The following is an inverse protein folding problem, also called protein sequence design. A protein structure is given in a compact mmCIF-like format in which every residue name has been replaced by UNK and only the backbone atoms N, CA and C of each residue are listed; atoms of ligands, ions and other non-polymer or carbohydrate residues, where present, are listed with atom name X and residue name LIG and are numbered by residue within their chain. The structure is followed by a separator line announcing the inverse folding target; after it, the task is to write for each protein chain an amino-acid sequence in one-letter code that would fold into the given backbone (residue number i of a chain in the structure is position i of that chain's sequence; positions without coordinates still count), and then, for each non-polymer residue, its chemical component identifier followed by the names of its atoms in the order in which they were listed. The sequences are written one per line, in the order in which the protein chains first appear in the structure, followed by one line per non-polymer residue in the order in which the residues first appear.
data_IF_098764095977
#
_entry.id   IF_098764095977
#
_cell.length_a   1.000
_cell.length_b   1.000
_cell.length_c   1.000
_cell.angle_alpha   90.00
_cell.angle_beta   90.00
_cell.angle_gamma   90.00
#
_symmetry.space_group_name_H-M   'P 1'
#
loop_
_entity.id
_entity.type
_entity.pdbx_description
1 polymer ?
#
# COMPACT_ATOMS: atom_id res chain seq x y z
N UNK A 1 -37.87 3.72 -60.53
CA UNK A 1 -37.24 4.75 -61.16
C UNK A 1 -36.61 6.17 -60.13
N UNK A 2 -35.66 6.66 -60.51
CA UNK A 2 -35.39 8.00 -60.01
C UNK A 2 -35.91 8.86 -59.90
N UNK A 3 -36.11 9.70 -59.03
CA UNK A 3 -35.08 10.89 -58.83
C UNK A 3 -35.45 12.05 -57.46
N UNK A 4 -35.18 12.59 -56.55
CA UNK A 4 -33.31 12.74 -56.23
C UNK A 4 -33.41 13.22 -54.41
N UNK A 5 -32.56 14.05 -54.27
CA UNK A 5 -32.32 14.92 -52.94
C UNK A 5 -32.62 16.34 -53.06
N UNK A 6 -33.12 17.20 -52.20
CA UNK A 6 -32.10 18.30 -51.02
C UNK A 6 -32.85 19.02 -50.35
N UNK A 7 -33.03 19.34 -49.07
CA UNK A 7 -32.55 20.39 -48.64
C UNK A 7 -32.26 20.91 -47.46
N UNK A 8 -31.58 22.20 -46.45
CA UNK A 8 -31.25 21.93 -45.84
C UNK A 8 -31.96 23.27 -44.78
N UNK A 9 -31.93 22.46 -43.57
CA UNK A 9 -32.33 23.52 -42.24
C UNK A 9 -32.92 24.78 -42.52
N UNK A 10 -33.74 25.53 -41.52
CA UNK A 10 -33.75 26.80 -40.99
C UNK A 10 -34.88 26.67 -39.43
N UNK A 11 -33.97 26.38 -38.25
CA UNK A 11 -35.04 27.31 -36.66
C UNK A 11 -36.73 27.04 -36.24
N UNK A 12 -37.07 26.21 -35.21
CA UNK A 12 -37.60 27.03 -34.39
C UNK A 12 -37.28 26.75 -33.30
N UNK A 13 -37.57 27.49 -32.33
CA UNK A 13 -37.45 28.50 -31.49
C UNK A 13 -37.73 27.52 -29.79
N UNK A 14 -36.43 27.58 -28.36
CA UNK A 14 -36.73 27.42 -27.46
C UNK A 14 -37.79 27.48 -26.77
N UNK A 15 -38.37 26.47 -25.48
CA UNK A 15 -38.82 26.61 -24.29
C UNK A 15 -37.85 26.44 -23.07
N UNK A 16 -37.39 27.00 -22.48
CA UNK A 16 -36.23 26.96 -21.22
C UNK A 16 -36.94 27.06 -19.82
N UNK A 17 -37.27 26.65 -18.70
CA UNK A 17 -37.51 26.31 -17.78
C UNK A 17 -37.08 25.32 -16.75
N UNK A 18 -36.04 25.97 -16.24
CA UNK A 18 -35.38 25.96 -14.98
C UNK A 18 -35.61 24.18 -14.19
N UNK A 19 -34.73 23.45 -13.91
CA UNK A 19 -34.44 22.88 -13.10
C UNK A 19 -32.55 22.19 -12.78
N UNK A 20 -31.99 23.19 -13.03
CA UNK A 20 -30.46 22.65 -12.44
C UNK A 20 -29.79 23.55 -12.20
N UNK A 21 -30.03 23.68 -10.56
CA UNK A 21 -29.68 25.02 -9.90
C UNK A 21 -29.56 24.58 -8.52
N UNK A 22 -28.90 23.56 -7.20
CA UNK A 22 -29.01 22.81 -6.55
C UNK A 22 -27.20 22.00 -5.92
N UNK A 23 -27.69 20.93 -7.07
CA UNK A 23 -26.37 19.89 -7.17
C UNK A 23 -24.68 19.90 -7.26
N UNK A 24 -24.76 20.95 -8.08
CA UNK A 24 -23.46 21.05 -9.16
C UNK A 24 -22.21 22.03 -7.64
N UNK A 25 -22.75 23.12 -7.00
CA UNK A 25 -21.82 24.11 -6.60
C UNK A 25 -21.66 23.61 -5.17
N UNK A 26 -21.98 22.70 -4.77
CA UNK A 26 -22.04 22.02 -3.12
C UNK A 26 -20.97 21.40 -3.12
N UNK A 27 -21.07 20.45 -4.32
CA UNK A 27 -19.28 19.50 -4.89
C UNK A 27 -18.49 20.30 -5.19
N UNK A 28 -18.53 20.94 -6.26
CA UNK A 28 -17.20 22.32 -7.19
C UNK A 28 -16.87 22.67 -5.58
N UNK A 29 -17.68 23.55 -4.40
CA UNK A 29 -16.87 23.80 -3.29
C UNK A 29 -16.01 23.73 -2.26
N UNK A 30 -16.72 22.22 -1.97
CA UNK A 30 -16.18 21.41 -1.29
C UNK A 30 -14.93 20.84 -1.71
N UNK A 31 -14.91 20.56 -3.38
CA UNK A 31 -13.17 20.15 -4.31
C UNK A 31 -12.41 21.67 -3.93
N UNK A 32 -13.11 22.60 -4.17
CA UNK A 32 -12.44 23.72 -4.46
C UNK A 32 -11.88 24.07 -2.84
N UNK A 33 -12.93 24.18 -1.93
CA UNK A 33 -12.02 24.53 -0.99
C UNK A 33 -10.85 23.61 -0.01
N UNK A 34 -10.84 22.20 -0.84
CA UNK A 34 -9.36 21.29 -0.44
C UNK A 34 -8.67 21.61 -1.28
N UNK A 35 -8.45 22.41 -2.48
CA UNK A 35 -8.12 22.54 -3.20
C UNK A 35 -6.65 23.53 -2.78
N UNK A 36 -7.45 24.23 -1.89
CA UNK A 36 -6.11 25.80 -1.69
C UNK A 36 -4.75 25.09 -0.13
N UNK A 37 -5.23 24.13 0.04
CA UNK A 37 -4.92 24.04 1.44
C UNK A 37 -3.17 23.00 0.67
N UNK A 38 -2.16 23.68 0.43
CA UNK A 38 -1.03 23.52 0.56
C UNK A 38 -0.28 22.43 -0.86
N UNK A 39 0.07 23.07 -2.15
CA UNK A 39 1.13 22.34 -2.67
C UNK A 39 2.09 21.33 -1.74
N UNK A 40 2.62 20.15 -2.46
CA UNK A 40 3.57 19.57 -1.32
C UNK A 40 5.07 20.04 -1.41
N UNK A 41 4.77 20.95 -0.18
CA UNK A 41 6.27 21.62 0.78
C UNK A 41 7.53 20.52 0.94
N UNK A 42 8.74 20.50 0.66
CA UNK A 42 9.75 19.88 0.62
C UNK A 42 9.74 19.66 2.48
N UNK A 43 10.25 18.69 2.78
CA UNK A 43 10.26 18.03 4.39
C UNK A 43 11.09 18.62 5.06
N UNK A 44 10.97 20.06 6.07
CA UNK A 44 11.37 20.57 7.01
C UNK A 44 12.09 19.30 8.12
N UNK A 45 12.13 18.11 8.16
CA UNK A 45 12.95 16.56 8.56
C UNK A 45 13.14 15.89 7.96
N UNK A 46 13.03 15.71 6.44
CA UNK A 46 13.61 14.63 5.72
C UNK A 46 14.14 15.37 4.48
N UNK A 47 15.38 15.51 3.98
CA UNK A 47 16.26 16.49 3.30
C UNK A 47 16.69 15.96 2.33
N UNK A 48 16.47 14.38 1.87
CA UNK A 48 16.75 13.65 0.86
C UNK A 48 16.55 12.07 0.93
N UNK A 49 16.90 11.68 0.05
CA UNK A 49 16.39 10.22 -0.17
C UNK A 49 17.84 9.93 -1.21
N UNK A 50 18.14 8.98 -1.40
CA UNK A 50 19.03 8.01 -2.25
C UNK A 50 19.30 6.77 -2.04
N UNK A 51 19.76 5.76 -3.64
CA UNK A 51 19.82 4.72 -3.43
C UNK A 51 21.10 4.39 -3.20
N UNK A 52 21.07 3.18 -2.18
CA UNK A 52 22.51 2.70 -2.42
C UNK A 52 22.94 1.38 -3.14
N UNK A 53 23.96 1.38 -3.82
CA UNK A 53 23.79 0.30 -4.95
C UNK A 53 22.93 -0.07 -5.37
N UNK A 54 23.03 -1.28 -6.03
CA UNK A 54 22.20 -1.80 -7.31
C UNK A 54 21.25 -2.57 -6.35
N UNK A 55 19.60 -2.88 -6.84
CA UNK A 55 18.88 -4.34 -6.33
C UNK A 55 19.27 -5.44 -5.79
N UNK A 56 19.07 -6.10 -5.03
CA UNK A 56 19.17 -7.65 -5.13
C UNK A 56 18.07 -7.83 -4.97
N UNK A 57 17.54 -8.98 -5.81
CA UNK A 57 16.35 -10.23 -6.30
C UNK A 57 16.86 -11.10 -5.00
N UNK A 58 15.36 -11.90 -5.57
CA UNK A 58 14.86 -12.84 -3.77
C UNK A 58 16.08 -13.74 -3.85
N UNK A 59 16.48 -13.97 -2.52
CA UNK A 59 17.59 -15.11 -2.06
C UNK A 59 17.59 -16.21 -2.18
N UNK A 60 18.96 -16.74 -2.89
CA UNK A 60 18.88 -18.02 -2.94
C UNK A 60 18.53 -18.67 -1.71
N UNK A 61 17.94 -19.53 -1.59
CA UNK A 61 17.36 -20.70 -0.33
C UNK A 61 18.56 -21.49 0.45
N UNK A 62 18.55 -21.40 1.65
CA UNK A 62 19.59 -21.73 2.66
C UNK A 62 19.12 -22.87 2.70
N UNK A 63 20.57 -23.93 3.44
CA UNK A 63 20.13 -24.87 4.21
C UNK A 63 19.09 -25.24 4.90
N UNK A 64 18.09 -25.74 4.77
CA UNK A 64 16.70 -26.11 5.54
C UNK A 64 15.52 -25.38 5.33
N UNK A 65 15.54 -23.84 4.41
CA UNK A 65 14.78 -23.65 4.20
C UNK A 65 13.79 -24.61 3.07
N UNK A 66 12.20 -23.79 2.66
CA UNK A 66 11.51 -24.74 1.35
C UNK A 66 11.91 -24.80 0.02
N UNK A 67 12.83 -26.14 -0.29
CA UNK A 67 13.04 -26.18 -1.27
C UNK A 67 12.32 -26.95 -2.59
N UNK A 68 10.67 -26.84 -2.42
CA UNK A 68 10.12 -27.45 -3.37
C UNK A 68 10.08 -26.51 -4.47
N UNK A 69 9.97 -27.78 -5.36
CA UNK A 69 10.61 -27.16 -6.65
C UNK A 69 9.62 -26.28 -7.61
N UNK A 70 10.00 -24.80 -7.84
CA UNK A 70 9.64 -23.88 -8.25
C UNK A 70 9.36 -24.41 -10.14
N UNK A 71 8.25 -24.77 -10.40
CA UNK A 71 8.21 -25.16 -11.98
C UNK A 71 8.57 -24.31 -13.03
N UNK A 72 9.42 -24.94 -13.25
CA UNK A 72 10.01 -23.75 -14.72
C UNK A 72 8.82 -23.93 -15.82
N UNK A 73 8.18 -24.53 -16.03
CA UNK A 73 7.36 -25.31 -17.26
C UNK A 73 5.60 -25.73 -17.28
N UNK A 74 4.87 -25.14 -16.85
CA UNK A 74 3.25 -25.72 -17.02
C UNK A 74 2.32 -24.75 -17.05
N UNK A 75 2.28 -23.73 -18.03
CA UNK A 75 1.38 -23.16 -18.58
C UNK A 75 1.98 -22.27 -19.94
N UNK A 76 1.37 -22.88 -20.89
CA UNK A 76 1.72 -21.88 -22.03
C UNK A 76 3.00 -22.08 -23.00
N UNK A 77 3.36 -23.11 -22.87
CA UNK A 77 4.80 -23.23 -23.88
C UNK A 77 6.17 -22.01 -23.96
N UNK A 78 5.95 -21.28 -22.78
CA UNK A 78 7.07 -20.51 -22.18
C UNK A 78 8.25 -21.07 -21.63
N UNK A 79 9.52 -20.80 -22.28
CA UNK A 79 10.80 -21.48 -21.89
C UNK A 79 11.24 -21.30 -20.51
N UNK A 80 12.09 -22.40 -19.93
CA UNK A 80 12.35 -22.23 -18.74
C UNK A 80 13.08 -20.40 -18.17
N UNK A 81 12.14 -19.63 -17.53
CA UNK A 81 12.80 -18.35 -17.42
C UNK A 81 12.55 -18.25 -15.83
N UNK A 82 13.54 -17.50 -15.01
CA UNK A 82 13.37 -17.35 -13.72
C UNK A 82 12.62 -17.46 -13.07
N UNK A 83 12.71 -17.76 -11.77
CA UNK A 83 11.91 -18.56 -11.10
C UNK A 83 11.51 -17.14 -10.30
N UNK A 84 10.15 -17.03 -11.20
CA UNK A 84 8.94 -16.52 -10.49
C UNK A 84 8.64 -16.88 -8.74
N UNK A 85 8.10 -15.91 -7.98
CA UNK A 85 7.87 -16.06 -6.14
C UNK A 85 6.87 -15.17 -6.15
N UNK A 86 6.15 -14.43 -6.93
CA UNK A 86 5.06 -13.64 -6.49
C UNK A 86 5.53 -12.36 -6.26
N UNK A 87 4.14 -11.31 -5.70
CA UNK A 87 4.05 -10.54 -5.50
C UNK A 87 3.59 -9.34 -4.37
N UNK A 88 3.55 -8.19 -4.42
CA UNK A 88 2.63 -7.27 -3.45
C UNK A 88 3.85 -7.12 -1.43
N UNK A 89 3.80 -8.41 -1.53
CA UNK A 89 4.51 -8.57 0.02
C UNK A 89 4.25 -7.60 1.03
N UNK A 90 2.95 -7.72 1.20
CA UNK A 90 2.52 -6.93 2.61
C UNK A 90 3.41 -6.99 3.64
N UNK A 91 3.86 -6.72 4.70
CA UNK A 91 4.88 -7.57 5.76
C UNK A 91 5.12 -6.67 7.18
N UNK A 92 5.47 -7.22 8.29
CA UNK A 92 5.38 -7.05 9.69
C UNK A 92 6.57 -7.83 10.12
N UNK A 93 7.76 -6.68 10.94
CA UNK A 93 8.16 -6.91 11.86
C UNK A 93 7.68 -8.21 13.68
N UNK A 94 7.51 -9.46 13.23
CA UNK A 94 6.56 -10.10 14.67
C UNK A 94 7.84 -10.03 15.76
N UNK A 95 6.86 -10.44 16.91
CA UNK A 95 7.64 -11.00 18.61
C UNK A 95 8.63 -11.85 18.22
N UNK A 96 8.39 -12.55 17.62
CA UNK A 96 9.57 -14.02 17.51
C UNK A 96 10.63 -13.57 16.60
N UNK A 97 11.13 -11.69 16.54
CA UNK A 97 12.08 -11.44 15.74
C UNK A 97 11.96 -11.54 14.39
N UNK A 98 11.02 -12.36 13.73
CA UNK A 98 11.44 -12.73 12.26
C UNK A 98 10.30 -11.78 11.66
N UNK A 99 10.46 -11.73 9.84
CA UNK A 99 9.77 -10.98 9.32
C UNK A 99 8.50 -11.84 8.31
N UNK A 100 7.42 -11.32 8.85
CA UNK A 100 6.30 -12.48 8.18
C UNK A 100 5.52 -11.26 6.99
N UNK A 101 5.29 -11.88 5.84
CA UNK A 101 4.54 -11.53 4.46
C UNK A 101 4.08 -12.29 3.95
N UNK A 102 3.15 -11.76 3.30
CA UNK A 102 2.42 -12.68 2.46
C UNK A 102 2.64 -12.36 1.02
N UNK A 103 2.79 -13.65 0.00
CA UNK A 103 3.05 -13.21 -1.29
C UNK A 103 1.71 -13.10 -2.15
N UNK A 104 1.15 -12.44 -3.18
CA UNK A 104 0.15 -12.55 -3.96
C UNK A 104 0.63 -13.17 -5.29
N UNK A 105 -0.21 -14.72 -6.34
CA UNK A 105 0.02 -14.95 -6.77
C UNK A 105 1.96 -15.76 -6.83
N UNK A 106 1.80 -16.46 -5.88
CA UNK A 106 2.94 -16.81 -4.92
C UNK A 106 3.42 -18.52 -6.22
N UNK A 107 4.82 -18.75 -6.25
CA UNK A 107 5.15 -20.18 -7.00
C UNK A 107 5.85 -21.28 -6.27
N UNK A 108 5.36 -21.10 -4.79
CA UNK A 108 5.81 -22.81 -4.14
C UNK A 108 5.10 -23.72 -4.64
N UNK A 109 5.64 -24.40 -5.29
CA UNK A 109 5.49 -26.12 -5.68
C UNK A 109 3.69 -26.59 -6.44
N UNK A 110 3.43 -26.02 -7.31
CA UNK A 110 2.56 -25.62 -8.36
C UNK A 110 1.80 -24.39 -7.34
N UNK A 111 1.77 -23.67 -6.64
CA UNK A 111 0.20 -23.00 -6.66
C UNK A 111 1.20 -21.41 -7.41
N UNK A 112 0.58 -20.88 -7.95
CA UNK A 112 0.85 -19.80 -8.87
C UNK A 112 -0.25 -18.47 -8.75
N UNK A 113 -1.27 -18.88 -7.73
CA UNK A 113 -2.44 -17.65 -7.88
C UNK A 113 -2.80 -17.81 -6.41
N UNK A 114 -3.70 -16.61 -6.16
CA UNK A 114 -4.32 -16.14 -4.82
C UNK A 114 -3.19 -15.25 -4.01
N UNK A 115 -2.99 -16.47 -3.06
CA UNK A 115 -2.05 -15.54 -1.93
C UNK A 115 -1.59 -16.71 -1.40
N UNK A 116 -0.45 -16.58 -0.55
CA UNK A 116 -0.03 -17.86 0.87
C UNK A 116 0.84 -16.58 2.08
N UNK A 117 1.69 -17.38 2.73
CA UNK A 117 2.28 -16.88 3.79
C UNK A 117 3.63 -17.01 4.02
N UNK A 118 4.68 -16.18 4.16
CA UNK A 118 6.43 -16.32 3.70
C UNK A 118 6.73 -15.69 5.43
N UNK A 119 7.74 -16.34 5.59
CA UNK A 119 8.75 -15.77 6.49
C UNK A 119 10.16 -15.45 5.80
N UNK A 120 10.42 -14.12 6.04
CA UNK A 120 11.97 -13.60 6.04
C UNK A 120 12.74 -13.37 7.32
N UNK A 121 13.64 -14.36 7.31
CA UNK A 121 14.60 -14.39 8.39
C UNK A 121 16.15 -13.81 7.90
N UNK A 122 16.49 -13.00 8.95
CA UNK A 122 17.72 -12.06 8.70
C UNK A 122 17.84 -11.06 8.14
N UNK A 123 18.80 -10.26 7.40
CA UNK A 123 18.54 -8.90 6.91
C UNK A 123 19.57 -9.09 5.83
N UNK A 124 18.94 -8.19 4.92
CA UNK A 124 20.28 -8.34 3.44
C UNK A 124 21.41 -7.67 3.78
N UNK A 125 22.28 -7.90 2.65
CA UNK A 125 21.98 -8.70 1.86
C UNK A 125 21.94 -10.18 1.97
N UNK A 126 22.41 -10.91 3.32
CA UNK A 126 22.34 -12.17 4.30
C UNK A 126 20.92 -12.10 5.03
N UNK A 127 19.70 -12.83 3.64
CA UNK A 127 18.60 -13.49 4.38
C UNK A 127 17.85 -14.59 3.75
N UNK A 128 17.19 -14.80 4.12
CA UNK A 128 16.59 -16.36 3.63
C UNK A 128 15.05 -16.13 3.51
N UNK A 129 14.52 -16.69 2.72
CA UNK A 129 12.65 -16.68 2.54
C UNK A 129 11.90 -17.67 2.69
N UNK A 130 10.96 -18.45 3.72
CA UNK A 130 10.92 -19.29 3.92
C UNK A 130 9.22 -19.48 3.67
N UNK A 131 8.69 -20.93 3.19
CA UNK A 131 6.93 -20.68 3.12
C UNK A 131 6.43 -21.20 4.29
N UNK A 132 5.40 -20.53 5.16
CA UNK A 132 5.11 -20.70 6.65
C UNK A 132 3.75 -21.59 5.87
N UNK A 133 3.19 -21.15 5.29
CA UNK A 133 1.77 -21.49 4.68
C UNK A 133 1.16 -21.26 3.55
N UNK A 134 0.77 -22.32 2.37
CA UNK A 134 0.31 -22.11 0.94
C UNK A 134 -0.93 -21.34 1.32
N UNK A 135 -1.58 -21.35 2.27
CA UNK A 135 -2.88 -21.01 1.75
C UNK A 135 -3.89 -21.30 0.76
N UNK A 136 -4.22 -22.66 0.79
CA UNK A 136 -4.58 -23.81 -0.28
C UNK A 136 -6.15 -23.26 -0.71
N UNK A 137 -7.04 -22.34 0.61
CA UNK A 137 -7.98 -22.04 -0.16
C UNK A 137 -8.05 -20.28 -0.54
N UNK A 138 -6.99 -20.11 -0.54
CA UNK A 138 -6.77 -18.49 -0.78
C UNK A 138 -6.17 -18.68 -2.62
N UNK A 139 -7.21 -18.53 -3.53
CA UNK A 139 -7.04 -18.67 -5.25
C UNK A 139 -8.14 -17.96 -6.13
N UNK A 140 -7.25 -17.74 -6.68
CA UNK A 140 -7.94 -16.93 -7.96
C UNK A 140 -6.57 -16.03 -8.32
N UNK A 141 -6.83 -15.67 -9.81
CA UNK A 141 -5.86 -14.67 -10.44
C UNK A 141 -5.69 -13.56 -10.49
N UNK A 142 -4.85 -12.25 -10.00
CA UNK A 142 -5.22 -11.40 -10.12
C UNK A 142 -6.09 -10.49 -9.58
N UNK A 143 -7.26 -10.05 -9.53
CA UNK A 143 -8.11 -9.30 -8.93
C UNK A 143 -9.36 -10.35 -9.31
N UNK A 144 -9.52 -11.56 -9.63
CA UNK A 144 -9.94 -12.63 -9.67
C UNK A 144 -10.49 -13.17 -8.49
N UNK A 145 -9.28 -12.95 -7.43
CA UNK A 145 -9.35 -13.67 -6.26
C UNK A 145 -8.69 -13.19 -4.76
N UNK A 146 -8.71 -13.97 -3.83
CA UNK A 146 -8.25 -12.68 -2.88
C UNK A 146 -6.51 -12.55 -2.89
N UNK A 147 -6.50 -11.07 -2.55
CA UNK A 147 -5.13 -10.68 -2.56
C UNK A 147 -4.97 -9.96 -1.51
N UNK A 148 -3.34 -10.35 -1.16
CA UNK A 148 -3.13 -9.42 0.21
C UNK A 148 -3.13 -7.93 0.51
N UNK A 149 -2.85 -7.64 1.07
CA UNK A 149 -3.08 -5.26 1.27
C UNK A 149 -2.17 -4.96 2.01
N UNK A 150 -1.87 -5.75 3.80
CA UNK A 150 -1.58 -4.94 4.33
C UNK A 150 -1.13 -6.32 5.68
N UNK A 151 -0.38 -6.26 6.37
CA UNK A 151 0.05 -7.22 7.38
C UNK A 151 0.88 -6.65 8.85
N UNK A 152 0.19 -7.18 10.13
CA UNK A 152 1.04 -6.22 11.48
C UNK A 152 0.96 -7.46 12.25
N UNK A 153 1.69 -7.71 13.02
CA UNK A 153 2.33 -8.29 14.29
C UNK A 153 1.53 -7.33 15.05
N UNK A 154 0.82 -8.13 16.65
CA UNK A 154 0.42 -7.11 17.31
C UNK A 154 0.04 -8.16 18.90
N UNK A 155 0.61 -8.04 19.95
CA UNK A 155 0.76 -8.61 20.62
C UNK A 155 0.97 -10.29 20.84
N UNK A 156 1.91 -10.65 19.69
CA UNK A 156 1.94 -11.69 19.27
C UNK A 156 0.70 -12.83 18.51
N UNK A 157 0.48 -11.89 17.55
CA UNK A 157 -0.72 -12.30 16.78
C UNK A 157 -0.93 -11.27 15.79
N UNK A 158 -0.06 -12.32 14.23
CA UNK A 158 -0.55 -11.79 12.88
C UNK A 158 -1.87 -11.50 12.57
N UNK A 159 -2.30 -10.11 12.10
CA UNK A 159 -3.22 -9.80 11.32
C UNK A 159 -2.58 -9.52 10.00
N UNK A 160 -3.28 -10.10 9.04
CA UNK A 160 -3.44 -10.34 7.35
C UNK A 160 -5.05 -9.37 6.68
N UNK A 161 -4.41 -7.96 5.98
CA UNK A 161 -5.79 -7.47 5.27
C UNK A 161 -5.92 -8.63 3.75
N UNK A 162 -7.21 -8.92 3.43
CA UNK A 162 -6.98 -9.48 2.54
C UNK A 162 -8.31 -8.98 1.33
N UNK A 163 -7.97 -8.50 0.33
CA UNK A 163 -8.88 -7.67 -0.47
C UNK A 163 -9.59 -8.41 -1.56
N UNK A 164 -10.58 -8.22 -2.16
CA UNK A 164 -11.48 -9.09 -3.54
C UNK A 164 -11.62 -10.45 -2.80
N UNK A 165 -12.63 -10.08 -1.99
CA UNK A 165 -12.89 -12.07 -0.72
C UNK A 165 -13.88 -12.31 -1.67
N UNK A 166 -14.66 -11.13 -2.25
CA UNK A 166 -16.20 -11.63 -3.17
C UNK A 166 -16.15 -11.76 -4.83
N UNK A 167 -14.19 -11.83 -5.02
CA UNK A 167 -13.83 -12.14 -6.24
C UNK A 167 -13.94 -10.75 -7.62
N UNK A 168 -13.85 -10.72 -8.62
CA UNK A 168 -13.92 -9.28 -9.34
C UNK A 168 -14.58 -8.25 -9.31
N UNK A 169 -14.38 -7.12 -9.44
CA UNK A 169 -15.25 -6.23 -9.56
C UNK A 169 -14.37 -5.21 -10.45
N UNK A 170 -15.17 -4.25 -10.82
CA UNK A 170 -15.07 -3.14 -11.71
C UNK A 170 -13.76 -1.78 -11.16
N UNK A 171 -12.98 -1.69 -11.21
CA UNK A 171 -11.77 -0.73 -10.84
C UNK A 171 -12.40 0.18 -10.72
N UNK A 172 -12.52 1.57 -9.49
CA UNK A 172 -13.17 2.69 -9.55
C UNK A 172 -12.13 3.77 -10.38
N UNK A 173 -10.96 3.39 -10.64
CA UNK A 173 -10.97 4.96 -11.55
C UNK A 173 -9.93 3.92 -13.03
N UNK A 174 -10.31 4.57 -13.88
CA UNK A 174 -9.41 3.54 -14.81
C UNK A 174 -10.01 2.13 -15.55
N UNK A 175 -10.74 1.85 -16.56
CA UNK A 175 -10.76 0.74 -16.86
C UNK A 175 -10.21 -1.22 -17.27
N UNK A 176 -9.05 -0.64 -17.16
CA UNK A 176 -7.81 -1.56 -17.17
C UNK A 176 -7.11 -1.85 -15.84
N UNK A 177 -7.68 -0.77 -14.90
CA UNK A 177 -6.48 -0.78 -13.62
C UNK A 177 -7.54 -2.54 -12.79
N UNK A 178 -6.11 -2.84 -11.95
CA UNK A 178 -6.69 -3.53 -10.97
C UNK A 178 -7.86 -3.13 -9.39
N UNK A 179 -8.84 -3.20 -9.36
CA UNK A 179 -9.48 -2.90 -8.46
C UNK A 179 -9.16 -3.42 -7.18
N UNK A 180 -9.75 -2.96 -5.67
CA UNK A 180 -9.16 -3.50 -4.51
C UNK A 180 -10.29 -3.05 -3.86
N UNK A 181 -11.20 -4.43 -3.66
CA UNK A 181 -12.36 -3.61 -3.07
C UNK A 181 -12.72 -5.23 -1.94
N UNK A 182 -13.58 -4.98 -0.94
CA UNK A 182 -14.50 -5.90 -0.20
C UNK A 182 -13.21 -6.66 0.55
N UNK A 183 -12.50 -5.99 1.54
CA UNK A 183 -11.60 -6.82 2.66
C UNK A 183 -11.91 -7.62 3.34
N UNK A 184 -11.43 -8.50 4.04
CA UNK A 184 -11.60 -8.96 5.51
C UNK A 184 -9.95 -8.96 5.83
N UNK A 185 -10.21 -8.60 7.33
CA UNK A 185 -8.86 -9.20 8.35
C UNK A 185 -8.65 -10.60 8.97
N UNK A 186 -7.94 -11.57 8.62
CA UNK A 186 -7.78 -12.39 9.03
C UNK A 186 -6.56 -12.68 10.35
N UNK A 187 -6.28 -13.29 11.03
CA UNK A 187 -5.55 -13.34 12.36
C UNK A 187 -4.96 -14.58 12.72
N UNK A 188 -3.56 -14.97 12.88
CA UNK A 188 -2.62 -16.21 13.33
C UNK A 188 -2.41 -15.92 14.39
N UNK A 189 -2.44 -16.55 16.01
CA UNK A 189 -1.86 -17.35 16.97
C UNK A 189 -0.64 -18.28 16.83
N UNK A 190 -0.13 -18.62 15.77
CA UNK A 190 0.67 -19.58 15.56
C UNK A 190 1.86 -19.12 14.50
N UNK A 191 2.57 -18.11 14.31
CA UNK A 191 3.41 -17.09 13.41
C UNK A 191 2.60 -17.85 11.90
N UNK A 192 1.76 -17.98 11.74
CA UNK A 192 0.82 -17.42 10.42
C UNK A 192 0.70 -19.26 9.87
N UNK A 193 0.97 -20.19 10.96
CA UNK A 193 0.66 -21.52 10.32
C UNK A 193 -0.76 -21.83 10.21
N UNK A 194 -1.68 -21.12 10.92
CA UNK A 194 -3.14 -21.20 11.04
C UNK A 194 -3.83 -20.46 11.31
N UNK A 195 -4.90 -19.65 10.37
CA UNK A 195 -5.46 -18.38 9.83
C UNK A 195 -6.89 -18.19 10.58
N UNK A 196 -7.49 -17.38 10.98
CA UNK A 196 -8.83 -17.30 11.41
C UNK A 196 -9.29 -15.67 11.28
N UNK A 197 -10.88 -16.17 10.58
CA UNK A 197 -11.76 -16.99 10.54
C UNK A 197 -10.78 -17.88 9.16
N UNK A 198 -11.32 -18.68 9.00
CA UNK A 198 -10.86 -19.58 7.37
C UNK A 198 -12.00 -19.03 6.40
N UNK A 199 -11.20 -18.85 5.11
CA UNK A 199 -11.74 -18.68 3.84
C UNK A 199 -12.96 -19.15 3.40
N UNK A 200 -13.17 -20.56 3.78
CA UNK A 200 -14.85 -20.66 3.86
C UNK A 200 -15.83 -20.10 4.62
N UNK A 201 -15.55 -19.30 5.89
CA UNK A 201 -16.23 -19.13 6.41
C UNK A 201 -16.74 -17.23 6.34
N UNK A 202 -15.90 -17.04 5.72
CA UNK A 202 -16.23 -15.60 5.15
C UNK A 202 -17.03 -15.29 4.16
N UNK A 203 -17.93 -14.88 5.08
CA UNK A 203 -19.42 -14.62 3.93
C UNK A 203 -20.02 -13.21 3.76
N UNK A 204 -19.19 -12.40 4.47
CA UNK A 204 -19.38 -10.89 3.58
C UNK A 204 -17.70 -10.69 4.44
N UNK A 205 -17.63 -9.67 3.59
CA UNK A 205 -16.00 -8.55 3.94
C UNK A 205 -16.17 -7.55 4.98
N UNK A 206 -15.32 -7.50 6.06
CA UNK A 206 -15.37 -6.48 6.50
C UNK A 206 -15.82 -5.22 6.76
N UNK A 207 -14.64 -4.81 5.13
CA UNK A 207 -15.04 -3.51 4.32
C UNK A 207 -15.68 -3.47 2.95
N UNK A 208 -16.81 -3.57 2.94
CA UNK A 208 -16.93 -3.90 1.43
C UNK A 208 -17.05 -2.64 0.66
N UNK A 209 -16.43 -2.85 -0.71
CA UNK A 209 -16.37 -2.20 -1.80
C UNK A 209 -14.95 -1.10 -1.49
N UNK A 210 -14.50 -0.80 -2.34
CA UNK A 210 -13.32 0.10 -2.68
C UNK A 210 -12.92 1.33 -1.63
N UNK A 211 -13.76 1.93 -1.00
CA UNK A 211 -13.16 2.96 -0.03
C UNK A 211 -12.32 2.55 1.37
N UNK A 212 -11.90 1.31 1.38
CA UNK A 212 -11.28 1.27 2.71
C UNK A 212 -10.82 0.00 1.91
N UNK A 213 -11.08 -0.72 0.33
CA UNK A 213 -11.10 -1.98 0.23
C UNK A 213 -9.45 -2.78 -0.13
N UNK A 214 -8.29 -2.30 0.22
CA UNK A 214 -7.35 -3.09 0.21
C UNK A 214 -6.51 -1.88 1.23
N UNK A 215 -6.52 -2.43 2.79
CA UNK A 215 -6.03 -1.38 3.59
C UNK A 215 -4.74 -1.85 3.88
N UNK A 216 -3.80 -1.48 3.68
CA UNK A 216 -2.24 -1.17 4.53
C UNK A 216 -1.96 -0.70 6.09
N UNK A 217 -1.60 -2.11 7.17
CA UNK A 217 -1.52 -1.55 8.45
C UNK A 217 -0.14 -1.02 8.46
N UNK A 218 -0.47 0.23 9.41
CA UNK A 218 1.04 1.33 9.83
C UNK A 218 1.78 0.47 10.49
N UNK A 219 2.36 -0.25 10.19
CA UNK A 219 3.80 -0.81 11.06
C UNK A 219 4.05 0.05 11.98
N UNK A 220 4.87 -0.10 12.89
CA UNK A 220 5.71 0.35 13.92
C UNK A 220 6.32 -0.23 15.19
N UNK A 221 7.69 -1.04 14.37
CA UNK A 221 8.60 -1.70 15.12
C UNK A 221 8.47 -3.05 15.43
N UNK A 222 9.20 -3.70 16.18
CA UNK A 222 8.62 -4.90 16.51
C UNK A 222 7.21 -5.16 17.19
N UNK A 223 6.52 -6.02 16.88
CA UNK A 223 5.59 -6.17 16.98
C UNK A 223 4.12 -5.21 17.44
N UNK A 224 4.60 -4.36 16.53
CA UNK A 224 4.13 -3.04 16.38
C UNK A 224 4.18 -2.02 18.13
N UNK A 225 5.08 -2.63 18.89
CA UNK A 225 5.66 -1.87 20.57
C UNK A 225 5.89 -0.55 19.98
N UNK A 226 6.78 0.17 18.57
CA UNK A 226 6.88 1.45 18.76
C UNK A 226 5.26 2.62 18.47
N UNK A 227 4.41 1.97 18.35
CA UNK A 227 2.64 2.61 18.46
C UNK A 227 2.77 3.87 19.15
N UNK A 228 2.33 4.97 18.56
CA UNK A 228 2.64 5.74 19.23
C UNK A 228 1.60 6.83 20.53
N UNK A 229 -0.09 5.44 19.98
CA UNK A 229 -1.16 5.09 20.87
C UNK A 229 -1.45 4.09 20.88
N UNK A 230 -2.68 4.10 21.44
CA UNK A 230 -3.38 2.44 21.63
C UNK A 230 -3.80 2.13 20.70
N UNK A 231 -4.11 2.73 19.20
CA UNK A 231 -4.79 2.25 18.61
C UNK A 231 -3.59 1.54 17.29
N UNK A 232 -4.42 0.84 16.21
CA UNK A 232 -3.46 -0.04 15.38
C UNK A 232 -4.10 0.99 14.04
N UNK A 233 -3.21 1.58 13.02
CA UNK A 233 -3.41 2.43 12.05
C UNK A 233 -3.77 1.83 10.93
N UNK A 234 -4.41 2.40 10.09
CA UNK A 234 -4.17 1.41 8.42
C UNK A 234 -4.50 2.27 7.51
N UNK A 235 -4.02 2.43 6.10
CA UNK A 235 -4.24 3.13 5.15
C UNK A 235 -4.76 2.24 3.75
N UNK A 236 -5.90 2.93 3.09
CA UNK A 236 -6.49 2.24 2.07
C UNK A 236 -6.81 3.27 0.49
N UNK A 237 -6.01 3.52 -0.76
CA UNK A 237 -6.21 3.77 -1.43
C UNK A 237 -7.74 3.34 -2.10
N UNK A 238 -8.22 3.61 -3.25
CA UNK A 238 -8.93 3.42 -3.83
C UNK A 238 -9.26 1.68 -4.78
N UNK A 239 -8.04 1.52 -4.95
CA UNK A 239 -7.71 0.16 -5.84
C UNK A 239 -6.39 -0.43 -6.38
N UNK A 240 -5.83 -1.47 -6.40
CA UNK A 240 -4.59 -1.95 -6.63
C UNK A 240 -3.72 -1.00 -7.35
N UNK A 241 -3.62 -0.58 -8.68
CA UNK A 241 -3.40 0.57 -9.59
C UNK A 241 -3.60 1.44 -9.99
N UNK A 242 -3.05 2.79 -9.14
CA UNK A 242 -3.16 4.26 -9.74
C UNK A 242 -4.93 4.54 -8.80
N UNK A 243 -4.69 4.41 -7.49
CA UNK A 243 -6.08 4.89 -7.34
C UNK A 243 -5.59 6.58 -7.18
N UNK A 244 -6.64 7.05 -6.78
CA UNK A 244 -6.94 8.79 -6.50
C UNK A 244 -7.04 9.25 -4.97
N UNK A 245 -7.17 8.33 -3.83
CA UNK A 245 -7.30 9.17 -2.68
C UNK A 245 -6.64 8.05 -1.69
N UNK A 246 -6.20 8.47 -0.79
CA UNK A 246 -5.59 7.49 0.50
C UNK A 246 -6.73 8.11 1.90
N UNK A 247 -7.02 7.01 2.07
CA UNK A 247 -7.95 7.52 3.33
C UNK A 247 -6.96 6.11 4.76
N UNK A 248 -7.58 6.84 6.18
CA UNK A 248 -7.10 6.44 7.28
C UNK A 248 -8.26 5.62 7.88
N UNK A 249 -7.81 4.88 8.45
CA UNK A 249 -8.74 3.60 9.29
C UNK A 249 -7.57 3.47 11.10
N UNK A 250 -8.58 3.36 11.96
CA UNK A 250 -8.32 2.92 13.00
C UNK A 250 -8.63 2.50 13.91
N UNK A 251 -8.17 0.98 14.59
CA UNK A 251 -8.86 0.21 15.41
C UNK A 251 -8.26 0.01 17.18
N UNK A 252 -8.68 -0.03 18.22
CA UNK A 252 -8.06 -0.32 19.13
C UNK A 252 -7.07 -1.82 19.34
N UNK A 253 -6.35 -1.89 19.55
CA UNK A 253 -5.20 -3.27 19.41
C UNK A 253 -5.85 -4.27 19.33
N UNK A 254 -6.52 -4.76 20.35
CA UNK A 254 -7.17 -5.76 21.56
C UNK A 254 -8.59 -5.81 20.50
N UNK A 255 -8.91 -5.17 19.11
CA UNK A 255 -10.24 -5.31 18.80
C UNK A 255 -9.90 -5.49 17.02
N UNK A 256 -9.44 -5.70 16.55
CA UNK A 256 -9.01 -5.29 15.44
C UNK A 256 -9.28 -6.45 14.42
N UNK A 257 -10.22 -7.32 14.27
CA UNK A 257 -10.91 -8.18 13.62
C UNK A 257 -12.78 -7.51 14.05
N UNK A 258 -13.02 -6.85 15.12
CA UNK A 258 -13.69 -6.17 15.69
C UNK A 258 -14.69 -5.21 14.15
N UNK A 259 -15.29 -5.17 13.33
CA UNK A 259 -15.56 -3.95 12.18
C UNK A 259 -16.47 -3.23 13.36
N UNK A 260 -17.47 -3.27 14.40
CA UNK A 260 -17.45 -1.97 14.80
C UNK A 260 -16.56 -1.59 15.71
N UNK A 261 -15.44 -1.46 15.88
CA UNK A 261 -14.72 -1.00 16.56
C UNK A 261 -13.67 -0.16 15.80
N UNK A 262 -13.95 -0.25 14.29
CA UNK A 262 -13.11 0.81 13.62
C UNK A 262 -13.85 1.76 13.24
N UNK A 263 -12.86 2.63 13.02
CA UNK A 263 -13.39 4.33 12.88
C UNK A 263 -12.37 4.75 11.45
N UNK A 264 -13.18 5.71 10.92
CA UNK A 264 -12.38 6.33 9.78
C UNK A 264 -12.47 7.71 10.16
N UNK A 265 -11.36 8.78 9.49
CA UNK A 265 -11.46 10.19 9.35
C UNK A 265 -12.95 10.36 8.84
N UNK A 266 -13.49 11.34 8.79
CA UNK A 266 -14.85 11.84 8.42
C UNK A 266 -14.76 12.84 7.88
N UNK A 267 -13.77 13.78 8.71
CA UNK A 267 -13.45 15.76 8.21
C UNK A 267 -12.28 15.54 9.04
N UNK A 268 -11.08 16.73 8.28
CA UNK A 268 -10.04 16.58 8.57
C UNK A 268 -9.58 18.48 8.10
N UNK A 269 -10.52 19.08 8.52
CA UNK A 269 -10.33 20.63 8.89
C UNK A 269 -9.48 20.60 9.95
N UNK A 270 -8.32 19.96 10.53
CA UNK A 270 -7.34 20.43 11.26
C UNK A 270 -6.70 18.85 11.56
N UNK A 271 -5.01 19.38 10.77
CA UNK A 271 -4.60 17.99 11.15
C UNK A 271 -4.17 17.67 12.96
N UNK A 272 -4.49 18.54 13.67
CA UNK A 272 -4.32 18.22 15.13
C UNK A 272 -5.54 17.44 15.75
N UNK A 273 -6.72 17.68 15.00
CA UNK A 273 -7.96 17.18 15.54
C UNK A 273 -9.04 16.41 14.29
N UNK A 274 -8.16 15.48 13.84
CA UNK A 274 -9.91 14.97 13.03
C UNK A 274 -10.74 14.12 13.63
N UNK A 275 -11.85 14.51 12.87
CA UNK A 275 -13.23 13.82 13.44
C UNK A 275 -13.59 12.50 12.84
N UNK A 276 -13.79 11.46 13.62
CA UNK A 276 -13.45 9.95 13.29
C UNK A 276 -15.26 9.85 13.38
N UNK A 277 -15.41 8.73 12.30
CA UNK A 277 -17.14 8.30 12.45
C UNK A 277 -16.75 6.64 12.46
N UNK A 278 -17.58 5.64 12.77
CA UNK A 278 -17.75 4.41 12.85
C UNK A 278 -18.69 3.87 11.32
N UNK A 279 -19.17 4.95 11.04
CA UNK A 279 -19.41 4.40 8.74
C UNK A 279 -18.56 5.10 7.91
N UNK A 280 -18.13 3.83 7.30
CA UNK A 280 -16.80 3.21 6.86
C UNK A 280 -17.60 4.54 5.43
N UNK A 281 -18.67 4.22 5.28
CA UNK A 281 -19.20 5.82 3.70
C UNK A 281 -18.88 6.94 4.13
N UNK A 282 -18.49 7.25 5.06
CA UNK A 282 -18.08 9.13 5.49
C UNK A 282 -16.38 9.02 5.55
N UNK A 283 -15.90 8.05 5.30
CA UNK A 283 -14.48 8.06 5.20
C UNK A 283 -13.86 9.63 4.08
N UNK A 284 -13.28 10.23 4.17
CA UNK A 284 -12.89 11.61 3.56
C UNK A 284 -11.37 11.35 3.07
N UNK A 285 -10.46 11.79 1.92
CA UNK A 285 -9.77 11.37 1.64
C UNK A 285 -8.66 12.34 2.48
N UNK A 286 -7.67 11.96 2.96
CA UNK A 286 -6.66 12.51 3.73
C UNK A 286 -5.36 12.59 3.06
N UNK A 287 -4.97 12.70 1.51
CA UNK A 287 -4.46 12.68 0.95
C UNK A 287 -4.93 12.25 -0.44
N UNK A 288 -5.07 13.24 -1.91
CA UNK A 288 -5.45 12.98 -2.66
C UNK A 288 -4.62 13.45 -4.10
N UNK A 289 -4.30 12.96 -4.48
CA UNK A 289 -3.36 13.11 -6.22
C UNK A 289 -3.93 11.66 -6.90
N UNK A 290 -4.33 12.49 -7.94
CA UNK A 290 -5.27 11.95 -9.50
C UNK A 290 -4.21 10.74 -9.90
N UNK A 291 -4.53 9.70 -9.77
CA UNK A 291 -4.28 8.30 -10.51
C UNK A 291 -3.13 8.33 -9.90
N UNK A 292 -2.48 8.85 -8.96
CA UNK A 292 -1.14 8.69 -8.29
C UNK A 292 -1.34 7.94 -7.14
N UNK A 293 -1.54 7.49 -6.28
CA UNK A 293 -2.05 6.41 -4.61
C UNK A 293 -2.57 5.31 -5.39
N UNK A 294 -1.60 4.52 -5.20
CA UNK A 294 -1.42 2.83 -5.30
C UNK A 294 -1.83 2.24 -4.25
N UNK A 295 -1.67 0.63 -4.34
CA UNK A 295 -1.76 -0.07 -3.08
C UNK A 295 -0.33 0.61 -2.08
N UNK A 296 -0.72 1.49 -1.09
CA UNK A 296 0.47 1.84 -0.17
C UNK A 296 0.81 0.99 0.67
N UNK A 297 2.11 1.77 1.42
CA UNK A 297 2.68 1.32 3.01
C UNK A 297 3.03 2.58 3.43
N UNK A 298 2.68 2.38 4.52
CA UNK A 298 3.14 3.24 5.83
C UNK A 298 3.67 2.40 6.90
N UNK A 299 4.82 3.33 7.42
CA UNK A 299 5.67 2.99 8.75
C UNK A 299 5.63 4.28 9.79
N UNK A 300 6.03 4.22 10.83
CA UNK A 300 6.31 5.19 11.76
C UNK A 300 7.41 4.72 12.05
N UNK A 301 8.37 5.85 12.59
CA UNK A 301 9.79 5.88 12.83
C UNK A 301 9.61 6.40 14.04
N UNK A 302 9.71 6.13 15.38
CA UNK A 302 8.98 6.41 16.27
C UNK A 302 10.23 7.38 16.64
N UNK A 303 11.94 7.52 16.45
CA UNK A 303 13.38 7.92 16.90
C UNK A 303 13.11 8.86 16.59
N UNK A 304 12.38 9.66 15.16
CA UNK A 304 12.21 11.06 14.58
C UNK A 304 10.66 11.26 14.89
N UNK A 305 10.00 10.42 15.19
CA UNK A 305 8.14 10.78 15.01
C UNK A 305 7.91 11.16 14.08
N UNK A 306 8.15 10.47 13.05
CA UNK A 306 7.56 10.46 11.54
C UNK A 306 6.64 8.94 10.94
N UNK A 307 5.66 9.75 9.95
CA UNK A 307 5.39 8.50 9.08
C UNK A 307 5.78 8.57 7.93
N UNK A 308 6.48 7.73 7.27
CA UNK A 308 6.71 7.46 5.62
C UNK A 308 5.79 6.55 5.47
N UNK A 309 4.63 7.57 4.11
CA UNK A 309 3.72 6.76 3.47
C UNK A 309 4.89 6.77 2.22
N UNK A 310 4.64 5.26 1.40
CA UNK A 310 5.25 5.03 0.55
C UNK A 310 4.08 4.76 -0.99
N UNK A 311 4.25 5.32 -1.62
CA UNK A 311 3.14 4.55 -3.08
C UNK A 311 3.62 5.04 -4.21
N UNK A 312 3.30 4.48 -5.61
CA UNK A 312 3.64 4.08 -6.52
C UNK A 312 2.25 4.48 -7.62
N UNK A 313 3.11 4.65 -8.84
CA UNK A 313 1.57 4.43 -10.20
C UNK A 313 2.32 3.95 -11.39
N UNK A 314 1.66 3.42 -12.09
CA UNK A 314 1.97 2.53 -13.57
C UNK A 314 1.79 3.92 -14.58
N UNK A 315 2.98 3.97 -15.30
CA UNK A 315 2.52 5.11 -16.61
C UNK A 315 1.23 4.87 -16.92
N UNK A 316 0.18 3.65 -17.14
CA UNK A 316 -0.83 3.12 -17.86
C UNK A 316 -1.02 1.77 -17.02
N UNK A 317 -2.29 2.52 -16.94
CA UNK A 317 -3.33 1.25 -16.09
C UNK A 317 -2.77 0.00 -16.15
N UNK A 318 -2.58 -0.79 -15.10
CA UNK A 318 -2.00 -2.19 -15.78
C UNK A 318 -1.63 -2.72 -16.38
N UNK A 319 -0.26 -1.82 -16.61
CA UNK A 319 0.64 -2.17 -17.56
C UNK A 319 2.17 -2.75 -16.64
N UNK A 320 2.79 -3.86 -17.59
CA UNK A 320 4.04 -4.77 -16.91
C UNK A 320 5.14 -4.02 -17.58
N UNK A 321 5.23 -2.64 -18.48
CA UNK A 321 6.14 -2.36 -19.60
C UNK A 321 6.42 -0.92 -19.73
N UNK A 322 5.46 -0.23 -19.37
CA UNK A 322 5.36 1.50 -19.55
C UNK A 322 6.16 2.26 -18.76
N UNK A 323 6.35 1.54 -17.32
CA UNK A 323 7.30 1.65 -16.49
C UNK A 323 6.11 2.45 -15.20
N UNK A 324 6.72 2.36 -14.23
CA UNK A 324 6.06 2.88 -12.75
C UNK A 324 7.36 4.29 -12.14
N UNK A 325 6.46 4.98 -11.14
CA UNK A 325 6.90 6.10 -10.88
C UNK A 325 6.83 5.88 -9.19
N UNK A 326 8.03 6.30 -8.71
CA UNK A 326 7.72 6.22 -6.76
C UNK A 326 7.49 7.10 -6.16
N UNK A 327 6.33 7.18 -5.12
CA UNK A 327 6.55 8.77 -4.52
C UNK A 327 6.35 8.17 -2.90
N UNK A 328 7.69 9.46 -1.79
CA UNK A 328 7.62 8.99 -0.95
C UNK A 328 7.36 9.88 0.06
N UNK A 329 6.39 10.12 0.94
CA UNK A 329 5.91 11.29 1.95
C UNK A 329 6.21 11.13 3.07
N UNK A 330 6.63 12.24 3.66
CA UNK A 330 6.63 12.47 5.56
C UNK A 330 5.25 12.86 5.76
N UNK A 331 4.92 12.65 7.52
CA UNK A 331 3.88 13.41 8.31
C UNK A 331 3.97 12.98 9.24
N UNK A 332 3.93 14.12 10.63
CA UNK A 332 3.60 13.75 11.60
C UNK A 332 2.85 13.54 12.32
N UNK A 333 1.37 12.87 11.67
CA UNK A 333 0.61 11.89 11.66
C UNK A 333 0.27 10.76 10.86
N UNK A 334 -0.29 9.97 10.69
CA UNK A 334 -0.94 8.78 9.79
C UNK A 334 -1.96 9.36 9.12
N UNK A 335 -2.32 10.79 8.73
CA UNK A 335 -3.12 11.48 7.74
C UNK A 335 -2.56 12.77 7.63
N UNK A 336 -1.46 13.01 7.89
CA UNK A 336 -0.98 14.60 7.64
C UNK A 336 -0.74 15.39 8.19
N UNK A 337 -0.12 16.68 8.01
CA UNK A 337 0.27 17.01 6.43
C UNK A 337 1.12 16.15 5.50
N UNK A 338 0.52 15.77 4.64
CA UNK A 338 1.74 15.22 3.73
C UNK A 338 2.81 15.71 3.26
N UNK A 339 3.78 15.48 3.02
CA UNK A 339 4.85 16.29 2.46
C UNK A 339 5.58 15.40 1.49
N UNK A 340 5.88 15.88 -0.08
CA UNK A 340 6.84 14.88 -0.66
C UNK A 340 8.07 14.74 -0.85
N UNK A 341 8.92 13.82 0.10
CA UNK A 341 10.45 13.79 0.18
C UNK A 341 11.09 13.19 -1.09
N UNK A 342 10.64 12.01 -1.54
CA UNK A 342 11.17 11.94 -2.69
C UNK A 342 10.21 11.27 -3.80
N UNK A 343 10.44 11.63 -4.81
CA UNK A 343 9.96 11.58 -6.22
C UNK A 343 10.83 10.82 -7.32
N UNK A 344 10.52 9.69 -8.28
CA UNK A 344 11.19 8.83 -8.72
C UNK A 344 10.80 8.58 -10.33
N UNK A 345 10.67 9.75 -11.02
CA UNK A 345 9.32 9.61 -12.40
C UNK A 345 9.57 8.06 -12.75
N UNK A 346 11.03 7.42 -12.87
CA UNK A 346 11.27 6.46 -13.63
C UNK A 346 11.64 5.03 -12.45
N UNK A 347 11.17 4.88 -11.80
CA UNK A 347 11.32 4.04 -10.80
C UNK A 347 12.27 2.57 -11.30
N UNK A 348 13.90 2.69 -10.79
CA UNK A 348 14.99 1.65 -11.43
C UNK A 348 14.55 1.39 -12.85
N UNK A 349 13.72 0.89 -13.62
CA UNK A 349 13.98 1.10 -14.92
C UNK A 349 12.37 0.48 -15.74
N UNK A 350 12.53 0.57 -17.29
CA UNK A 350 10.82 -0.38 -17.10
C UNK A 350 11.31 -1.93 -17.68
N UNK A 351 11.94 -2.37 -17.63
CA UNK A 351 12.25 -3.61 -17.59
C UNK A 351 11.85 -4.24 -16.23
N UNK A 352 12.70 -3.61 -14.88
CA UNK A 352 12.22 -3.75 -13.89
C UNK A 352 10.67 -3.62 -13.86
N UNK A 353 9.91 -2.67 -13.93
CA UNK A 353 8.51 -1.67 -13.70
C UNK A 353 8.23 -1.91 -12.36
N UNK A 354 8.74 -2.28 -11.45
CA UNK A 354 8.58 -1.96 -9.72
C UNK A 354 7.09 -2.08 -9.38
N UNK A 355 6.42 -2.04 -8.11
CA UNK A 355 5.76 -1.45 -7.43
C UNK A 355 5.29 -2.07 -6.10
N UNK A 356 4.44 -1.90 -5.14
CA UNK A 356 4.27 -2.15 -3.76
C UNK A 356 5.49 -2.16 -3.13
N UNK A 357 6.52 -0.89 -2.99
CA UNK A 357 7.50 -1.14 -2.01
C UNK A 357 7.02 -1.20 -0.75
N UNK A 358 7.74 -1.48 0.18
CA UNK A 358 7.91 -2.00 1.72
C UNK A 358 9.21 -1.28 2.05
N UNK A 359 8.92 -0.76 3.16
CA UNK A 359 10.17 -0.44 4.22
C UNK A 359 9.77 -1.43 5.35
N UNK A 360 10.68 -2.45 5.33
CA UNK A 360 10.97 -3.53 6.34
C UNK A 360 11.41 -2.94 7.71
N UNK A 361 10.78 -2.50 8.93
CA UNK A 361 11.04 -1.98 9.77
C UNK A 361 12.59 -2.35 10.91
N UNK A 362 12.64 -3.74 10.82
CA UNK A 362 14.10 -5.09 11.08
C UNK A 362 14.98 -4.28 11.07
N UNK A 363 15.00 -4.09 8.91
CA UNK A 363 16.08 -3.89 8.55
C UNK A 363 16.07 -2.32 8.30
N UNK A 364 15.87 -1.58 8.90
CA UNK A 364 15.85 0.24 9.43
C UNK A 364 16.98 0.30 10.79
N UNK A 365 18.03 1.15 10.10
CA UNK A 365 18.63 1.65 11.53
C UNK A 365 19.10 3.46 11.56
N UNK A 366 18.60 4.11 12.43
CA UNK A 366 18.85 5.60 12.96
C UNK A 366 20.06 5.70 13.48
N UNK A 367 20.81 6.72 12.55
CA UNK A 367 22.15 7.02 12.65
C UNK A 367 22.37 8.41 13.19
N UNK A 368 22.02 8.83 13.87
CA UNK A 368 21.64 10.51 14.30
C UNK A 368 20.99 10.86 13.74
N UNK A 369 21.73 11.72 11.79
CA UNK A 369 20.88 12.63 11.21
C UNK A 369 20.88 11.80 9.94
N UNK A 370 21.14 10.62 9.94
CA UNK A 370 20.78 9.81 8.71
C UNK A 370 19.64 8.57 9.24
N UNK A 371 19.48 7.81 8.37
CA UNK A 371 18.60 6.39 8.34
C UNK A 371 18.92 6.37 6.99
N UNK A 372 19.87 4.67 7.04
CA UNK A 372 19.74 3.56 6.61
C UNK A 372 19.24 2.29 6.50
N UNK A 373 18.21 1.91 5.45
CA UNK A 373 17.85 0.89 5.13
C UNK A 373 17.57 0.37 4.31
N UNK A 374 16.80 -0.79 3.80
CA UNK A 374 16.50 -1.65 2.93
C UNK A 374 15.13 -1.49 2.52
N UNK A 375 14.79 -0.98 0.59
CA UNK A 375 13.23 -1.40 0.39
C UNK A 375 12.76 -2.47 -0.33
N UNK A 376 11.66 -3.25 0.21
CA UNK A 376 11.32 -4.47 -0.56
C UNK A 376 9.97 -3.70 -1.45
N UNK A 377 10.61 -4.37 -2.77
CA UNK A 377 9.53 -4.75 -3.96
C UNK A 377 9.40 -5.78 -4.89
N UNK A 378 8.31 -5.28 -5.52
CA UNK A 378 7.95 -6.38 -6.53
C UNK A 378 8.32 -5.66 -7.94
N UNK A 379 8.75 -6.66 -8.47
CA UNK A 379 9.31 -6.35 -10.03
C UNK A 379 7.94 -7.05 -11.43
N UNK A 380 8.26 -7.08 -12.24
CA UNK A 380 7.15 -6.89 -13.81
C UNK A 380 6.96 -7.93 -13.34
N UNK A 381 5.36 -8.22 -13.79
CA UNK A 381 4.67 -9.55 -14.18
C UNK A 381 4.82 -10.21 -15.84
N UNK A 382 5.81 -9.43 -16.72
CA UNK A 382 6.03 -9.58 -18.00
C UNK A 382 6.12 -11.15 -18.15
N UNK A 383 5.45 -11.89 -19.25
CA UNK A 383 5.69 -13.63 -19.59
C UNK A 383 7.38 -13.78 -19.66
N UNK A 384 7.84 -12.84 -19.86
CA UNK A 384 9.45 -13.56 -20.22
C UNK A 384 10.21 -12.57 -19.39
N UNK A 385 9.60 -11.75 -18.09
CA UNK A 385 10.05 -11.32 -16.67
C UNK A 385 10.83 -12.40 -16.04
N UNK A 386 12.16 -11.82 -14.96
CA UNK A 386 13.01 -13.01 -14.15
C UNK A 386 12.30 -11.80 -13.00
N UNK A 387 11.52 -11.01 -13.29
CA UNK A 387 11.54 -10.04 -11.83
C UNK A 387 10.31 -10.14 -11.34
N UNK A 388 9.42 -11.16 -11.37
CA UNK A 388 7.94 -11.04 -10.64
C UNK A 388 8.35 -12.24 -9.50
N UNK A 389 9.07 -11.46 -8.43
CA UNK A 389 9.74 -12.04 -7.06
C UNK A 389 9.76 -11.12 -5.96
N UNK A 390 9.84 -11.50 -5.17
CA UNK A 390 10.24 -10.09 -4.43
C UNK A 390 12.02 -9.39 -4.75
N UNK A 391 12.23 -8.25 -4.51
CA UNK A 391 13.52 -7.80 -4.75
C UNK A 391 13.78 -6.73 -3.52
N UNK A 392 15.48 -6.60 -3.28
CA UNK A 392 15.54 -5.33 -2.15
C UNK A 392 16.74 -4.82 -2.25
N UNK A 393 16.32 -3.20 -2.52
CA UNK A 393 17.85 -2.52 -2.04
C UNK A 393 18.07 -1.63 -1.20
N UNK A 394 19.36 -1.15 -0.96
CA UNK A 394 19.56 -0.28 0.23
C UNK A 394 18.87 0.99 0.03
N UNK A 395 18.96 1.71 0.73
CA UNK A 395 18.58 3.31 0.88
C UNK A 395 19.20 4.29 1.78
N UNK A 396 19.17 5.46 1.50
CA UNK A 396 20.01 6.45 2.62
C UNK A 396 18.50 7.41 2.62
N UNK A 397 18.48 7.99 3.70
CA UNK A 397 17.37 9.60 4.16
C UNK A 397 18.75 10.01 4.84
N UNK A 398 18.51 11.42 4.53
CA UNK A 398 19.29 12.48 5.73
C UNK A 398 17.71 13.20 6.55
N UNK A 399 18.05 13.15 7.85
CA UNK A 399 16.99 14.16 8.17
C UNK A 399 17.77 15.34 8.65
N UNK A 400 17.15 16.19 8.35
CA UNK A 400 17.37 17.76 8.97
C UNK A 400 17.76 17.81 10.53
N UNK A 401 19.32 18.13 11.15
CA UNK A 401 19.21 18.61 12.30
C UNK A 401 18.62 19.59 12.97
N UNK A 402 17.43 18.83 14.17
CA UNK A 402 17.04 19.72 14.44
C UNK A 402 17.65 20.78 15.72
N UNK A 403 18.00 21.86 14.78
CA UNK A 403 18.88 23.22 15.88
C UNK A 403 18.14 23.04 17.43
N UNK A 404 18.59 22.85 18.02
CA UNK A 404 17.83 22.79 19.59
C UNK A 404 18.24 24.34 20.15
N UNK A 405 17.49 25.51 19.75
CA UNK A 405 17.94 26.54 20.40
C UNK A 405 17.54 26.14 21.46
N UNK A 406 19.14 26.70 22.18
CA UNK A 406 19.49 26.53 23.63
C UNK A 406 18.85 28.07 24.04
N UNK A 407 17.73 27.90 24.86
CA UNK A 407 17.26 29.76 25.26
C UNK A 407 18.25 29.34 26.40
N UNK A 408 19.49 30.72 26.37
CA UNK A 408 20.43 31.06 27.24
C UNK A 408 19.64 31.98 28.40
N UNK A 409 19.50 31.01 29.43
CA UNK A 409 18.55 32.05 30.20
C UNK A 409 19.64 32.64 31.00
N UNK A 410 20.05 34.34 29.86
CA UNK A 410 20.51 35.12 30.51
C UNK A 410 19.87 35.74 32.03
N UNK A 411 20.86 35.64 33.27
CA UNK A 411 20.55 36.12 34.45
C UNK A 411 20.39 37.66 33.88
N UNK A 412 19.73 38.16 34.37
CA UNK A 412 18.96 39.66 34.68
C UNK A 412 20.13 39.58 36.46
N UNK A 413 21.13 40.50 36.02
CA UNK A 413 21.49 40.64 37.55
C UNK A 413 20.52 41.86 38.38
N UNK A 414 20.64 41.40 39.31
CA UNK A 414 19.92 42.59 40.70
C UNK A 414 20.42 42.03 41.49
#
# INVERSE_FOLDING_TARGET
MRFSRSHLSILLLAILLSAQGAFGQTADKAAQIISENFPPKSSDVMVSFEWVGDESAYPTPGAGDDVAPVDPASAHGVPAYGVRFGDTFPMTWADDDEIYASAGDPNWGAKWDGLDVERFSGIPPHYTITRVNAMPECRGSGGGGPKPTGMISVHGVLYLAVQNVLGKKPPAFGTRSQHGDDTTIISSRDHGKTWTPARADIKAPMFPGHIFGGPAFVNSGRDNAGAPDKYVYAVSTDQWDNGSNLRVGRVPANRIQDVGAWQWISELKSYKRPRWSSELNRATPVLTDDRRISLPEMIYIGTIKRYLLLTWRLYKDFSNSDGTELMIYAAPHPWGPFTLVHEEAMWESKDMNPYCPRIPLKWLKVNGDEIDGWMQFSGSWRKTSTEYRSHVREFRMKIARTVTITVDSAKSSR
#
